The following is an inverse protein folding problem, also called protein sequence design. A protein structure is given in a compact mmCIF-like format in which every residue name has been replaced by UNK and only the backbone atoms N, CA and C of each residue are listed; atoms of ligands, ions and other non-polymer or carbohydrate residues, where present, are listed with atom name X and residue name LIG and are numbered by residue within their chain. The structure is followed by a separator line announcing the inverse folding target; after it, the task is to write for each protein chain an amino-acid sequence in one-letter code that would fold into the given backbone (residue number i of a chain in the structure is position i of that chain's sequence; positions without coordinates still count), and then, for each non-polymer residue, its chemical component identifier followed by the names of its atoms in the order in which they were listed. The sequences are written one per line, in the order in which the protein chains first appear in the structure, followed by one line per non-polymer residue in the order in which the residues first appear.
data_IF_108742581410
#
_entry.id   IF_108742581410
#
_cell.length_a   1.000
_cell.length_b   1.000
_cell.length_c   1.000
_cell.angle_alpha   90.00
_cell.angle_beta   90.00
_cell.angle_gamma   90.00
#
_symmetry.space_group_name_H-M   'P 1'
#
loop_
_entity.id
_entity.type
_entity.pdbx_description
1 polymer ?
#
# COMPACT_ATOMS: atom_id res chain seq x y z
N UNK A 1 -50.68 -11.27 24.43
CA UNK A 1 -50.31 -10.95 25.18
C UNK A 1 -50.20 -9.37 24.90
N UNK A 2 -51.08 -8.62 25.38
CA UNK A 2 -51.05 -7.31 25.48
C UNK A 2 -48.93 -6.47 25.30
N UNK A 3 -49.33 -6.03 23.90
CA UNK A 3 -48.74 -4.99 23.52
C UNK A 3 -47.93 -4.34 24.56
N UNK A 4 -46.98 -4.73 25.46
CA UNK A 4 -46.61 -3.75 26.58
C UNK A 4 -44.79 -3.22 26.38
N UNK A 5 -44.25 -2.26 26.43
CA UNK A 5 -42.90 -1.76 26.31
C UNK A 5 -42.05 -3.01 26.42
N UNK A 6 -41.97 -3.44 27.77
CA UNK A 6 -41.42 -4.62 28.45
C UNK A 6 -41.11 -6.34 27.30
N UNK A 7 -42.58 -5.94 26.87
CA UNK A 7 -42.90 -7.64 25.70
C UNK A 7 -41.82 -7.68 24.72
N UNK A 8 -42.25 -6.12 23.91
CA UNK A 8 -41.91 -5.72 22.93
C UNK A 8 -39.99 -5.89 22.56
N UNK A 9 -39.20 -5.59 23.79
CA UNK A 9 -38.20 -5.52 23.77
C UNK A 9 -37.73 -6.89 24.95
N UNK A 10 -38.43 -7.58 25.18
CA UNK A 10 -38.10 -9.05 25.68
C UNK A 10 -37.94 -10.11 24.24
N UNK A 11 -38.87 -9.88 23.40
CA UNK A 11 -39.24 -10.59 22.35
C UNK A 11 -38.12 -9.92 20.91
N UNK A 12 -37.86 -9.01 21.08
CA UNK A 12 -37.11 -8.22 19.81
C UNK A 12 -35.68 -8.95 20.77
N UNK A 13 -35.28 -8.41 22.39
CA UNK A 13 -34.10 -9.07 22.55
C UNK A 13 -33.46 -10.51 22.13
N UNK A 14 -34.34 -11.17 22.55
CA UNK A 14 -34.56 -12.82 22.36
C UNK A 14 -34.19 -13.18 20.87
N UNK A 15 -34.86 -12.51 19.88
CA UNK A 15 -34.78 -12.71 18.17
C UNK A 15 -33.60 -12.27 18.14
N UNK A 16 -33.20 -10.97 18.41
CA UNK A 16 -31.70 -10.77 17.92
C UNK A 16 -30.78 -11.12 18.82
N UNK A 17 -30.95 -12.03 20.27
CA UNK A 17 -30.01 -13.00 20.34
C UNK A 17 -29.04 -14.00 19.48
N UNK A 18 -30.32 -14.50 19.61
CA UNK A 18 -30.74 -15.91 18.79
C UNK A 18 -29.64 -15.80 17.61
N UNK A 19 -29.98 -14.50 16.73
CA UNK A 19 -30.12 -14.28 15.61
C UNK A 19 -27.98 -13.80 15.47
N UNK A 20 -27.92 -13.40 16.33
CA UNK A 20 -26.46 -12.89 16.28
C UNK A 20 -25.93 -14.01 16.61
N UNK A 21 -26.19 -15.20 17.78
CA UNK A 21 -25.12 -16.13 17.93
C UNK A 21 -25.70 -16.85 16.33
N UNK A 22 -26.45 -17.55 15.54
CA UNK A 22 -26.37 -18.06 14.76
C UNK A 22 -25.99 -17.53 13.53
N UNK A 23 -25.19 -16.12 13.05
CA UNK A 23 -24.47 -15.31 12.61
C UNK A 23 -22.92 -15.67 12.71
N UNK A 24 -22.86 -15.67 13.71
CA UNK A 24 -21.67 -16.04 15.17
C UNK A 24 -20.98 -17.27 14.70
N UNK A 25 -21.89 -18.08 14.87
CA UNK A 25 -21.27 -19.78 14.26
C UNK A 25 -21.06 -19.72 13.12
N UNK A 26 -21.85 -19.27 12.24
CA UNK A 26 -21.58 -19.68 10.90
C UNK A 26 -20.24 -18.91 10.17
N UNK A 27 -20.04 -17.54 10.80
CA UNK A 27 -18.85 -16.93 10.63
C UNK A 27 -17.54 -18.08 10.88
N UNK A 28 -17.52 -18.35 12.25
CA UNK A 28 -16.79 -19.35 12.85
C UNK A 28 -16.28 -20.55 12.20
N UNK A 29 -17.42 -21.35 11.30
CA UNK A 29 -17.38 -21.95 10.37
C UNK A 29 -16.93 -21.80 9.19
N UNK A 30 -16.62 -20.77 8.83
CA UNK A 30 -16.91 -20.29 7.23
C UNK A 30 -15.41 -19.58 7.09
N UNK A 31 -15.18 -19.15 7.93
CA UNK A 31 -13.76 -18.47 8.34
C UNK A 31 -12.47 -19.28 7.99
N UNK A 32 -12.02 -20.66 8.26
CA UNK A 32 -11.22 -21.55 7.96
C UNK A 32 -11.15 -21.98 7.01
N UNK A 33 -12.10 -22.00 5.52
CA UNK A 33 -12.37 -21.75 4.51
C UNK A 33 -12.21 -20.85 3.25
N UNK A 34 -12.40 -20.00 3.68
CA UNK A 34 -11.93 -18.43 3.28
C UNK A 34 -10.55 -18.77 3.62
N UNK A 35 -10.04 -18.09 4.52
CA UNK A 35 -8.60 -18.15 4.53
C UNK A 35 -7.56 -19.29 3.90
N UNK A 36 -8.25 -20.86 4.23
CA UNK A 36 -7.57 -21.39 3.01
C UNK A 36 -7.99 -21.24 1.48
N UNK A 37 -9.09 -20.89 1.20
CA UNK A 37 -8.89 -20.17 0.00
C UNK A 37 -8.73 -18.74 -0.77
N UNK A 38 -8.46 -17.95 -0.19
CA UNK A 38 -7.31 -17.39 -0.42
C UNK A 38 -6.25 -16.90 -0.38
N UNK A 39 -5.70 -17.60 0.52
CA UNK A 39 -4.10 -18.80 0.40
C UNK A 39 -3.83 -19.20 -0.79
N UNK A 40 -4.84 -20.38 -1.04
CA UNK A 40 -4.49 -20.91 -2.42
C UNK A 40 -4.84 -19.83 -3.53
N UNK A 41 -5.78 -19.06 -3.46
CA UNK A 41 -5.36 -17.59 -4.55
C UNK A 41 -4.43 -17.01 -5.11
N UNK A 42 -3.89 -16.55 -3.63
CA UNK A 42 -2.75 -15.73 -3.24
C UNK A 42 -1.41 -17.08 -4.28
N UNK A 43 -1.11 -18.02 -3.54
CA UNK A 43 -0.62 -18.87 -4.42
C UNK A 43 -0.30 -19.28 -5.66
N UNK A 44 -1.65 -19.32 -6.22
CA UNK A 44 -1.52 -19.54 -7.63
C UNK A 44 -2.02 -18.60 -8.38
N UNK A 45 -1.92 -17.14 -7.84
CA UNK A 45 -1.17 -15.91 -8.30
C UNK A 45 0.29 -15.64 -8.62
N UNK A 46 0.60 -16.20 -7.63
CA UNK A 46 2.37 -15.75 -7.34
C UNK A 46 2.74 -16.88 -8.83
N UNK A 47 2.15 -18.01 -8.50
CA UNK A 47 2.38 -19.28 -9.24
C UNK A 47 2.12 -18.74 -10.90
N UNK A 48 1.43 -17.99 -11.24
CA UNK A 48 0.54 -16.92 -12.16
C UNK A 48 1.84 -16.34 -13.11
N UNK A 49 2.09 -15.03 -12.08
CA UNK A 49 2.92 -13.90 -12.18
C UNK A 49 4.33 -14.32 -12.31
N UNK A 50 4.91 -15.15 -11.62
CA UNK A 50 6.58 -15.19 -11.70
C UNK A 50 6.46 -16.25 -12.94
N UNK A 51 8.45 -16.20 -12.96
CA UNK A 51 8.79 -17.01 -13.27
C UNK A 51 9.35 -18.53 -12.74
N UNK A 52 9.34 -19.31 -13.68
CA UNK A 52 9.61 -21.11 -13.12
C UNK A 52 10.85 -20.56 -11.43
N UNK A 53 10.00 -21.05 -10.40
CA UNK A 53 10.80 -20.68 -8.74
C UNK A 53 10.80 -22.15 -8.22
N UNK A 54 11.57 -22.09 -7.47
CA UNK A 54 11.72 -24.01 -6.87
C UNK A 54 11.79 -23.38 -5.34
N UNK A 55 11.37 -21.93 -4.69
CA UNK A 55 11.68 -21.31 -2.62
C UNK A 55 10.06 -21.76 -2.58
N UNK A 56 9.39 -20.69 -1.36
CA UNK A 56 8.02 -20.95 -1.16
C UNK A 56 8.08 -19.39 -0.75
N UNK A 57 7.76 -18.94 -1.55
CA UNK A 57 7.24 -17.10 -1.83
C UNK A 57 6.52 -16.25 -0.72
N UNK A 58 5.67 -17.14 -0.45
CA UNK A 58 5.19 -17.30 0.99
C UNK A 58 5.86 -17.27 1.85
N UNK A 59 6.76 -17.57 2.64
CA UNK A 59 7.24 -18.09 3.71
C UNK A 59 8.99 -16.72 3.67
N UNK A 60 9.12 -16.85 2.78
CA UNK A 60 10.06 -15.23 2.20
C UNK A 60 9.58 -13.72 2.58
N UNK A 61 8.13 -13.88 2.34
CA UNK A 61 7.08 -12.27 1.98
C UNK A 61 7.93 -12.03 3.38
N UNK A 62 7.44 -10.38 2.89
CA UNK A 62 7.80 -9.82 4.01
C UNK A 62 6.96 -8.02 3.39
N UNK A 63 7.09 -7.11 4.21
CA UNK A 63 5.99 -5.99 4.13
C UNK A 63 6.71 -4.98 3.87
N UNK A 64 5.93 -3.23 3.06
CA UNK A 64 6.47 -2.69 3.14
C UNK A 64 5.68 -1.72 3.07
N UNK A 65 5.99 -0.47 3.55
CA UNK A 65 5.07 0.61 3.45
C UNK A 65 5.04 1.40 2.30
N UNK A 66 3.71 1.93 1.46
CA UNK A 66 3.63 2.70 0.68
C UNK A 66 2.27 3.44 0.82
N UNK A 67 2.35 5.01 0.46
CA UNK A 67 1.32 5.60 0.72
C UNK A 67 0.21 5.72 1.85
N UNK A 68 0.90 5.56 2.94
CA UNK A 68 0.16 4.77 4.49
C UNK A 68 -0.25 3.79 4.17
N UNK A 69 -0.14 2.61 3.62
CA UNK A 69 -0.14 1.60 3.39
C UNK A 69 0.60 0.24 3.35
N UNK A 70 0.26 -0.79 3.77
CA UNK A 70 1.11 -1.86 3.77
C UNK A 70 1.01 -2.48 2.78
N UNK A 71 2.17 -2.84 1.26
CA UNK A 71 2.17 -3.76 0.56
C UNK A 71 3.15 -5.51 0.72
N UNK A 72 2.35 -6.33 0.90
CA UNK A 72 3.24 -7.67 0.90
C UNK A 72 3.90 -7.84 -0.58
N UNK A 73 5.49 -8.36 -0.62
CA UNK A 73 6.10 -8.97 -1.60
C UNK A 73 6.78 -9.95 -1.64
N UNK A 74 6.40 -10.87 -2.03
CA UNK A 74 6.74 -11.93 -2.40
C UNK A 74 7.96 -11.92 -3.30
N UNK A 75 9.31 -12.92 -2.97
CA UNK A 75 9.96 -13.01 -3.44
C UNK A 75 10.50 -14.46 -4.15
N UNK A 76 10.53 -14.26 -5.51
CA UNK A 76 10.63 -15.67 -5.77
C UNK A 76 11.98 -16.22 -6.28
N UNK A 77 12.63 -17.20 -6.12
CA UNK A 77 13.71 -17.36 -6.72
C UNK A 77 13.78 -18.87 -6.72
N UNK A 78 15.21 -19.42 -7.44
CA UNK A 78 14.90 -20.89 -8.12
C UNK A 78 16.85 -20.79 -8.53
N UNK A 79 17.06 -21.71 -7.62
CA UNK A 79 18.59 -22.22 -7.73
C UNK A 79 19.56 -21.57 -6.62
N UNK A 80 18.76 -20.42 -5.40
CA UNK A 80 19.44 -20.02 -4.94
C UNK A 80 19.25 -18.32 -5.44
N UNK A 81 19.21 -17.89 -6.48
CA UNK A 81 18.87 -16.83 -7.23
C UNK A 81 17.71 -16.38 -7.56
N UNK A 82 17.57 -14.85 -7.15
CA UNK A 82 16.27 -14.03 -7.46
C UNK A 82 15.76 -13.77 -8.60
N UNK A 83 14.64 -14.60 -8.84
CA UNK A 83 14.10 -14.71 -10.43
C UNK A 83 12.84 -13.66 -10.54
N UNK A 84 12.83 -13.23 -9.73
CA UNK A 84 11.59 -11.93 -9.81
C UNK A 84 11.34 -12.32 -8.30
N UNK A 85 9.83 -10.50 -7.78
CA UNK A 85 9.15 -10.25 -7.20
C UNK A 85 7.67 -10.48 -7.37
N UNK A 86 7.01 -10.74 -6.89
CA UNK A 86 5.29 -10.73 -6.64
C UNK A 86 4.94 -9.94 -5.74
N UNK A 87 4.43 -9.05 -5.99
CA UNK A 87 3.98 -7.51 -5.16
C UNK A 87 2.15 -7.59 -5.20
N UNK A 88 1.57 -7.82 -3.83
CA UNK A 88 0.34 -7.87 -3.69
C UNK A 88 -0.12 -6.16 -3.75
N UNK A 89 -0.49 -5.47 -5.03
CA UNK A 89 -0.66 -4.43 -5.08
C UNK A 89 -2.04 -3.59 -4.94
N UNK A 90 -3.02 -2.75 -4.58
CA UNK A 90 -4.18 -2.46 -4.59
C UNK A 90 -3.96 -1.08 -5.41
N UNK A 91 -5.44 -0.57 -6.00
CA UNK A 91 -5.98 0.58 -5.89
C UNK A 91 -7.69 0.59 -5.42
N UNK A 92 -7.92 1.77 -4.54
CA UNK A 92 -9.49 2.11 -4.43
C UNK A 92 -10.22 3.32 -5.52
N UNK A 93 -9.60 3.10 -6.34
CA UNK A 93 -10.12 4.34 -7.32
C UNK A 93 -10.94 3.28 -8.30
N UNK A 94 -11.43 2.44 -8.63
CA UNK A 94 -11.87 1.11 -8.77
C UNK A 94 -13.15 1.28 -9.30
N UNK A 95 -13.95 1.29 -10.35
CA UNK A 95 -15.51 1.66 -10.08
C UNK A 95 -16.29 1.10 -9.49
N UNK A 96 -16.10 -0.57 -8.91
CA UNK A 96 -16.55 -1.05 -7.81
C UNK A 96 -15.94 -0.25 -6.55
N UNK A 97 -15.02 -0.31 -6.12
CA UNK A 97 -14.22 0.16 -5.07
C UNK A 97 -13.08 -0.61 -5.31
N UNK A 98 -12.50 -1.27 -4.32
CA UNK A 98 -11.19 -1.61 -4.11
C UNK A 98 -10.52 -2.67 -5.47
N UNK A 99 -9.77 -2.76 -6.25
CA UNK A 99 -9.12 -3.26 -6.83
C UNK A 99 -7.85 -3.82 -6.51
N UNK A 100 -7.43 -5.06 -6.09
CA UNK A 100 -6.51 -6.10 -5.72
C UNK A 100 -5.97 -6.61 -6.99
N UNK A 101 -4.31 -6.41 -6.75
CA UNK A 101 -3.90 -7.01 -7.93
C UNK A 101 -2.59 -7.86 -7.73
N UNK A 102 -1.86 -9.04 -8.06
CA UNK A 102 -0.89 -9.51 -7.95
C UNK A 102 0.08 -9.06 -8.99
N UNK A 103 1.47 -8.04 -8.80
CA UNK A 103 1.74 -7.55 -10.16
C UNK A 103 3.35 -8.91 -9.88
N UNK A 104 3.66 -9.16 -11.12
CA UNK A 104 5.09 -10.01 -11.13
C UNK A 104 5.82 -9.10 -11.75
N UNK A 105 7.48 -8.81 -10.96
CA UNK A 105 8.12 -7.98 -11.61
C UNK A 105 9.25 -9.47 -12.11
N UNK A 106 10.51 -8.55 -12.92
CA UNK A 106 12.19 -9.63 -13.38
C UNK A 106 12.25 -8.64 -12.42
N UNK A 107 13.80 -8.99 -12.13
CA UNK A 107 14.75 -7.87 -11.21
C UNK A 107 14.92 -6.90 -11.76
N UNK A 108 15.22 -6.63 -13.39
CA UNK A 108 15.12 -5.19 -14.17
C UNK A 108 14.33 -4.50 -14.53
N UNK A 109 12.81 -4.94 -13.57
CA UNK A 109 11.72 -4.25 -13.03
C UNK A 109 10.87 -4.14 -14.70
N UNK A 110 10.76 -5.66 -15.34
CA UNK A 110 9.68 -5.59 -16.41
C UNK A 110 8.92 -6.10 -15.44
N UNK A 111 7.43 -5.74 -16.35
CA UNK A 111 6.76 -6.67 -15.95
C UNK A 111 6.50 -8.02 -16.47
N UNK A 112 6.75 -8.90 -15.90
CA UNK A 112 6.10 -10.29 -16.14
C UNK A 112 4.84 -10.86 -16.37
N UNK A 113 3.93 -10.71 -15.91
CA UNK A 113 2.56 -10.94 -15.93
C UNK A 113 1.57 -10.52 -14.37
N UNK A 114 0.25 -9.68 -14.91
CA UNK A 114 -0.48 -9.87 -13.96
C UNK A 114 -1.35 -10.43 -13.06
N UNK A 115 -2.24 -11.03 -12.26
CA UNK A 115 -3.37 -11.48 -12.13
C UNK A 115 -3.84 -10.75 -10.99
N UNK A 116 -5.69 -10.85 -11.30
CA UNK A 116 -6.45 -9.84 -10.59
C UNK A 116 -6.84 -11.02 -9.58
N UNK A 117 -6.21 -10.55 -8.34
CA UNK A 117 -6.63 -11.15 -7.06
C UNK A 117 -8.18 -10.81 -6.63
N UNK A 118 -8.72 -9.81 -6.44
CA UNK A 118 -9.94 -9.07 -5.79
C UNK A 118 -10.54 -7.77 -7.00
N UNK A 119 -11.87 -7.65 -7.45
CA UNK A 119 -12.60 -7.00 -7.40
C UNK A 119 -13.56 -6.66 -7.32
N UNK A 120 -14.25 -5.37 -7.25
CA UNK A 120 -16.23 -5.52 -7.29
C UNK A 120 -16.53 -4.45 -8.47
N UNK A 121 -16.08 -4.59 -9.82
CA UNK A 121 -16.41 -3.66 -10.74
C UNK A 121 -17.75 -4.44 -11.65
N UNK A 122 -18.11 -3.60 -12.44
CA UNK A 122 -19.38 -4.15 -13.32
C UNK A 122 -19.10 -5.08 -14.22
N UNK A 123 -19.84 -6.25 -13.77
CA UNK A 123 -19.83 -7.87 -15.14
C UNK A 123 -20.12 -7.40 -16.16
N UNK A 124 -19.21 -7.63 -16.98
CA UNK A 124 -19.54 -7.64 -18.82
C UNK A 124 -18.70 -6.22 -18.84
N UNK A 125 -18.41 -5.53 -18.39
CA UNK A 125 -17.34 -3.98 -18.40
C UNK A 125 -16.47 -3.52 -17.75
N UNK A 126 -16.13 -3.68 -16.45
CA UNK A 126 -14.75 -3.13 -15.70
C UNK A 126 -14.47 -4.73 -15.37
N UNK A 127 -15.12 -5.70 -15.56
CA UNK A 127 -14.44 -6.85 -15.35
C UNK A 127 -13.01 -7.59 -15.84
N UNK A 128 -13.46 -7.05 -17.10
CA UNK A 128 -12.78 -7.23 -18.42
C UNK A 128 -11.45 -6.80 -17.85
N UNK A 129 -10.97 -6.35 -16.70
CA UNK A 129 -9.54 -6.15 -16.21
C UNK A 129 -9.16 -7.33 -16.10
N UNK A 130 -9.70 -8.71 -15.55
CA UNK A 130 -9.34 -10.07 -16.24
C UNK A 130 -8.75 -10.36 -16.82
N UNK A 131 -7.48 -11.38 -17.02
CA UNK A 131 -7.19 -11.77 -18.17
C UNK A 131 -8.00 -12.70 -19.57
N UNK A 132 -8.92 -13.56 -18.48
CA UNK A 132 -9.60 -14.35 -19.09
C UNK A 132 -11.01 -13.86 -19.75
N UNK A 133 -11.25 -12.32 -19.52
CA UNK A 133 -12.19 -12.13 -19.98
C UNK A 133 -11.48 -10.94 -21.22
N UNK A 134 -10.91 -10.58 -21.29
CA UNK A 134 -10.45 -9.75 -22.07
C UNK A 134 -8.66 -9.64 -22.47
N UNK A 135 -7.66 -9.17 -23.30
CA UNK A 135 -6.72 -8.89 -23.41
C UNK A 135 -6.04 -7.56 -22.95
N UNK A 136 -6.78 -6.78 -21.47
CA UNK A 136 -6.63 -5.57 -21.62
C UNK A 136 -5.21 -6.04 -20.84
N UNK A 137 -4.96 -7.12 -19.47
CA UNK A 137 -3.80 -7.26 -18.62
C UNK A 137 -2.87 -7.56 -19.70
N UNK A 138 -2.98 -8.50 -21.08
CA UNK A 138 -1.95 -8.65 -21.79
C UNK A 138 -0.89 -7.63 -22.20
N UNK A 139 -1.56 -6.63 -22.23
CA UNK A 139 -1.21 -5.17 -22.81
C UNK A 139 0.25 -4.49 -21.52
N UNK A 140 0.52 -5.36 -20.68
CA UNK A 140 1.61 -4.89 -19.44
C UNK A 140 2.75 -5.92 -19.77
N UNK A 141 2.19 -6.95 -20.34
CA UNK A 141 3.41 -8.20 -20.16
C UNK A 141 4.65 -7.99 -21.12
N UNK A 142 5.77 -8.18 -20.29
CA UNK A 142 7.26 -7.61 -21.00
C UNK A 142 7.26 -6.47 -20.89
N UNK A 143 6.50 -5.30 -20.82
CA UNK A 143 6.67 -3.76 -20.37
C UNK A 143 7.73 -3.50 -19.24
N UNK A 144 8.24 -2.78 -20.01
CA UNK A 144 8.99 -2.09 -18.62
C UNK A 144 8.63 -0.99 -18.09
N UNK A 145 7.88 0.00 -16.52
CA UNK A 145 7.67 0.65 -16.30
C UNK A 145 8.47 1.98 -16.63
N UNK A 146 9.65 1.88 -16.94
CA UNK A 146 10.74 2.92 -17.00
C UNK A 146 10.33 3.88 -18.55
N UNK A 147 10.88 2.50 -19.65
CA UNK A 147 10.07 3.09 -21.10
C UNK A 147 8.42 3.04 -21.44
N UNK A 148 7.51 2.33 -20.69
CA UNK A 148 6.06 2.06 -20.80
C UNK A 148 5.09 2.98 -19.94
N UNK A 149 4.91 4.10 -20.16
CA UNK A 149 4.33 4.97 -19.64
C UNK A 149 2.79 3.98 -19.19
N UNK A 150 2.98 3.71 -17.98
CA UNK A 150 1.67 3.34 -17.13
C UNK A 150 0.72 4.43 -16.45
N UNK A 151 0.27 4.58 -17.81
CA UNK A 151 -1.29 5.83 -17.94
C UNK A 151 -2.51 5.20 -18.91
N UNK A 152 -3.69 5.50 -18.86
CA UNK A 152 -4.06 5.19 -20.50
C UNK A 152 -4.27 6.38 -21.14
N UNK A 153 -4.23 5.98 -22.15
CA UNK A 153 -3.91 6.90 -23.92
C UNK A 153 -4.36 7.98 -24.08
N UNK A 154 -5.73 8.11 -22.79
CA UNK A 154 -6.28 9.62 -23.02
C UNK A 154 -5.62 10.29 -21.45
N UNK A 155 -4.85 10.07 -21.32
CA UNK A 155 -4.17 10.49 -19.72
C UNK A 155 -2.98 10.83 -20.60
N UNK A 156 -2.12 10.29 -21.42
CA UNK A 156 -0.87 10.55 -22.29
C UNK A 156 -0.29 9.11 -21.71
N UNK A 157 -0.31 7.82 -21.87
CA UNK A 157 0.13 6.82 -21.17
C UNK A 157 0.23 6.29 -22.57
N UNK A 158 0.78 5.00 -22.59
CA UNK A 158 1.03 3.88 -23.50
C UNK A 158 -0.53 2.87 -23.08
N UNK A 159 -1.21 2.78 -22.16
CA UNK A 159 -2.47 1.46 -21.87
C UNK A 159 -3.47 1.93 -22.70
N UNK A 160 -4.11 0.99 -23.07
CA UNK A 160 -5.64 1.33 -24.28
C UNK A 160 -6.42 1.01 -22.74
N UNK A 161 -7.38 1.66 -22.62
CA UNK A 161 -8.26 1.55 -21.74
C UNK A 161 -9.62 0.91 -22.46
N UNK A 162 -10.23 -0.03 -21.38
CA UNK A 162 -11.81 -0.73 -21.77
C UNK A 162 -12.73 0.43 -21.95
N UNK A 163 -13.26 -0.20 -23.12
CA UNK A 163 -14.02 1.19 -24.09
C UNK A 163 -15.33 0.88 -22.67
N UNK A 164 -15.39 1.89 -22.55
CA UNK A 164 -16.89 2.41 -21.59
C UNK A 164 -16.52 2.10 -20.28
N UNK A 165 -15.21 1.55 -19.73
CA UNK A 165 -14.61 0.99 -18.13
C UNK A 165 -13.40 2.19 -18.14
N UNK A 166 -13.41 3.11 -18.04
CA UNK A 166 -12.05 4.38 -18.24
C UNK A 166 -11.48 4.24 -16.55
N UNK A 167 -12.66 4.23 -15.73
CA UNK A 167 -12.22 4.45 -14.10
C UNK A 167 -11.59 3.42 -13.82
N UNK A 168 -11.90 2.00 -14.28
CA UNK A 168 -11.51 0.56 -13.84
C UNK A 168 -10.24 0.27 -14.36
N UNK A 169 -10.05 0.72 -15.72
CA UNK A 169 -8.87 1.14 -16.38
C UNK A 169 -7.54 1.51 -16.00
N UNK A 170 -7.91 2.88 -15.24
CA UNK A 170 -6.99 3.97 -14.56
C UNK A 170 -6.49 3.72 -13.48
N UNK A 171 -7.57 2.84 -12.48
CA UNK A 171 -7.51 2.52 -11.00
C UNK A 171 -6.08 0.89 -11.89
N UNK A 172 -6.74 0.28 -13.06
CA UNK A 172 -5.82 -1.13 -12.85
C UNK A 172 -4.38 -0.43 -12.93
N UNK A 173 -4.22 0.75 -13.92
CA UNK A 173 -3.17 0.86 -14.12
C UNK A 173 -1.89 1.63 -13.00
N UNK A 174 -3.22 1.97 -11.89
CA UNK A 174 -2.38 3.37 -10.97
C UNK A 174 -1.78 1.72 -10.03
N UNK A 175 -2.54 0.87 -9.86
CA UNK A 175 -2.39 -0.29 -9.04
C UNK A 175 -0.94 -0.93 -9.27
N UNK A 176 -0.50 -0.90 -10.74
CA UNK A 176 0.32 -1.86 -11.28
C UNK A 176 1.82 -0.87 -11.20
N UNK A 177 1.29 0.76 -11.63
CA UNK A 177 2.57 2.04 -11.00
C UNK A 177 3.02 1.94 -9.48
N UNK A 178 1.61 1.36 -8.69
CA UNK A 178 2.00 1.86 -7.23
C UNK A 178 3.23 0.12 -7.06
N UNK A 179 2.93 -0.89 -7.91
CA UNK A 179 3.70 -2.29 -7.53
C UNK A 179 5.04 -2.07 -8.02
N UNK A 180 5.02 -1.25 -9.29
CA UNK A 180 6.51 -0.66 -9.45
C UNK A 180 7.33 0.10 -8.71
N UNK A 181 6.67 1.38 -8.36
CA UNK A 181 7.07 2.15 -7.25
C UNK A 181 7.79 1.42 -5.97
N UNK A 182 7.13 0.40 -5.49
CA UNK A 182 7.40 -0.05 -4.30
C UNK A 182 8.69 -1.18 -4.50
N UNK A 183 8.96 -1.77 -5.71
CA UNK A 183 10.13 -2.81 -6.03
C UNK A 183 10.87 -1.63 -6.35
N UNK A 184 10.84 -0.48 -6.88
CA UNK A 184 12.27 0.48 -6.79
C UNK A 184 12.42 0.95 -5.56
N UNK A 185 11.73 0.79 -4.55
CA UNK A 185 12.12 1.47 -3.30
C UNK A 185 13.04 0.19 -2.28
N UNK A 186 12.35 -1.02 -2.87
CA UNK A 186 12.93 -2.45 -2.66
C UNK A 186 14.64 -2.62 -2.99
N UNK A 187 14.60 -2.90 -4.01
CA UNK A 187 16.11 -2.64 -4.91
C UNK A 187 16.80 -1.58 -4.42
N UNK A 188 16.44 -0.71 -4.49
CA UNK A 188 17.28 0.60 -4.08
C UNK A 188 17.62 0.41 -2.23
N UNK A 189 17.03 -0.16 -1.21
CA UNK A 189 17.59 -0.81 0.18
C UNK A 189 18.08 -1.59 -0.21
N UNK A 190 18.02 -2.41 -0.78
CA UNK A 190 18.99 -3.65 -1.08
C UNK A 190 20.74 -3.17 -1.25
N UNK A 191 20.42 -2.42 -2.32
CA UNK A 191 22.38 -1.60 -2.70
C UNK A 191 22.05 -0.84 -1.49
N UNK A 192 21.47 -0.25 -0.66
CA UNK A 192 22.40 0.80 0.07
C UNK A 192 22.49 -0.48 1.56
N UNK A 193 22.11 -1.48 1.77
CA UNK A 193 22.87 -2.26 2.66
C UNK A 193 24.15 -3.06 2.36
N UNK A 194 24.29 -3.13 1.09
CA UNK A 194 25.56 -3.71 0.48
C UNK A 194 26.43 -3.01 0.67
N UNK A 195 26.03 -1.82 0.62
CA UNK A 195 27.67 -0.87 1.21
C UNK A 195 27.78 -0.21 2.23
N UNK A 196 26.25 -0.49 3.10
CA UNK A 196 26.77 -0.08 4.20
C UNK A 196 27.45 -1.24 5.46
N UNK A 197 27.76 -2.12 4.89
CA UNK A 197 28.68 -3.78 5.52
C UNK A 197 30.04 -2.73 5.96
N UNK A 198 30.04 -2.05 7.08
CA UNK A 198 31.79 -2.27 8.09
C UNK A 198 30.67 -2.82 9.12
N UNK A 199 31.16 -3.86 9.35
CA UNK A 199 30.97 -4.86 10.07
C UNK A 199 31.43 -4.81 11.46
N UNK A 200 31.51 -4.32 12.81
CA UNK A 200 32.20 -4.97 14.10
C UNK A 200 31.21 -6.03 14.87
N UNK A 201 32.02 -6.96 14.13
CA UNK A 201 32.07 -8.22 14.75
C UNK A 201 31.83 -8.43 16.34
N UNK A 202 30.70 -8.27 17.41
CA UNK A 202 30.79 -9.04 18.63
C UNK A 202 30.18 -10.82 17.95
N UNK A 203 31.49 -11.43 18.67
CA UNK A 203 31.71 -12.90 18.85
C UNK A 203 31.33 -13.47 20.28
N UNK A 204 29.73 -13.59 20.28
CA UNK A 204 29.87 -14.71 21.43
C UNK A 204 30.21 -16.17 21.25
N UNK A 205 31.62 -16.17 22.49
CA UNK A 205 31.92 -17.30 22.46
C UNK A 205 32.05 -17.44 23.93
N UNK A 206 31.26 -18.61 24.88
CA UNK A 206 31.06 -18.95 26.00
C UNK A 206 32.26 -19.29 26.81
N UNK A 207 32.68 -19.30 28.01
CA UNK A 207 33.41 -20.12 28.77
C UNK A 207 33.10 -19.48 30.60
N UNK A 208 32.88 -20.95 31.35
CA UNK A 208 32.58 -20.45 32.60
C UNK A 208 33.61 -20.37 33.85
N UNK A 209 33.39 -19.82 35.02
CA UNK A 209 34.04 -19.45 36.15
C UNK A 209 35.14 -18.31 36.75
N UNK A 210 35.16 -17.80 37.76
CA UNK A 210 34.65 -17.79 39.15
C UNK A 210 34.20 -16.85 39.99
N UNK A 211 33.19 -16.30 40.84
CA UNK A 211 33.52 -15.34 41.48
C UNK A 211 34.20 -14.25 42.92
N UNK A 212 34.42 -13.96 43.15
CA UNK A 212 33.41 -13.64 44.58
C UNK A 212 32.69 -12.31 44.44
N UNK A 213 31.60 -12.35 45.47
CA UNK A 213 30.73 -11.21 45.72
C UNK A 213 31.58 -9.78 46.56
N UNK A 214 31.30 -8.74 45.85
CA UNK A 214 30.79 -7.38 47.11
C UNK A 214 29.87 -6.70 46.99
N UNK A 215 28.69 -7.00 48.10
CA UNK A 215 27.84 -6.24 48.39
C UNK A 215 27.02 -4.79 48.48
N UNK A 216 26.31 -4.06 47.88
CA UNK A 216 25.44 -3.54 49.15
C UNK A 216 24.07 -2.67 48.79
N UNK A 217 23.10 -2.74 49.72
CA UNK A 217 21.48 -2.65 49.55
C UNK A 217 21.19 -1.51 48.87
N UNK A 218 19.67 -1.75 48.54
CA UNK A 218 18.80 -0.47 48.07
C UNK A 218 18.35 0.76 48.98
N UNK A 219 18.55 1.88 48.31
CA UNK A 219 17.81 2.86 48.28
C UNK A 219 16.66 3.63 48.02
N UNK A 220 15.56 3.76 48.42
CA UNK A 220 14.05 4.21 47.95
C UNK A 220 14.55 5.67 46.96
N UNK A 221 13.53 5.68 45.91
CA UNK A 221 12.70 6.72 45.00
C UNK A 221 12.45 7.84 46.08
N UNK A 222 12.67 8.63 45.71
CA UNK A 222 11.90 10.54 46.05
C UNK A 222 12.11 10.80 45.40
N UNK A 223 10.47 11.69 44.77
CA UNK A 223 10.28 12.21 43.88
C UNK A 223 11.27 13.85 43.48
N UNK A 224 11.96 14.30 42.28
CA UNK A 224 12.19 15.59 42.68
C UNK A 224 11.59 16.26 41.06
N UNK A 225 11.13 17.33 40.77
CA UNK A 225 10.76 18.04 39.83
C UNK A 225 11.89 18.62 39.76
N UNK A 226 12.04 18.67 37.86
CA UNK A 226 13.02 19.46 36.79
C UNK A 226 11.92 20.56 36.25
N UNK A 227 12.77 21.89 36.92
CA UNK A 227 11.96 22.90 36.77
C UNK A 227 13.37 24.08 35.43
N UNK A 228 12.79 24.18 34.43
CA UNK A 228 13.22 24.63 33.04
C UNK A 228 14.21 25.91 32.96
N UNK A 229 15.34 26.10 32.94
CA UNK A 229 16.24 26.98 33.45
C UNK A 229 16.09 27.76 31.97
N UNK A 230 15.57 28.86 31.35
CA UNK A 230 15.25 29.70 30.23
C UNK A 230 16.41 30.40 30.07
N UNK A 231 17.80 30.36 30.46
CA UNK A 231 18.55 30.80 30.29
C UNK A 231 20.09 30.29 29.61
N UNK A 232 19.76 29.15 28.88
CA UNK A 232 21.02 27.87 28.35
C UNK A 232 20.97 27.93 27.18
N UNK A 233 21.07 29.27 26.41
CA UNK A 233 21.74 29.46 25.29
C UNK A 233 22.54 30.42 24.53
N UNK A 234 23.70 30.21 24.82
CA UNK A 234 25.41 30.96 24.44
C UNK A 234 25.69 30.06 23.31
N UNK A 235 25.90 29.88 22.02
CA UNK A 235 26.72 29.71 21.41
C UNK A 235 25.91 28.89 19.89
N UNK A 236 25.51 30.07 19.00
CA UNK A 236 24.72 29.59 17.72
C UNK A 236 25.39 30.89 16.90
N UNK A 237 26.06 30.66 16.21
CA UNK A 237 26.66 31.82 14.66
C UNK A 237 25.51 32.56 13.81
N UNK A 238 25.76 33.98 13.76
CA UNK A 238 24.74 34.52 13.02
C UNK A 238 24.46 34.17 11.62
N UNK A 239 23.67 34.28 11.41
CA UNK A 239 22.67 34.56 10.02
C UNK A 239 23.01 35.80 9.04
N UNK A 240 23.63 35.78 7.89
CA UNK A 240 23.90 37.33 7.18
C UNK A 240 22.52 38.03 6.15
N UNK A 241 21.97 38.76 6.52
CA UNK A 241 20.50 39.53 6.36
C UNK A 241 21.12 40.64 5.75
N UNK A 242 21.31 40.74 4.49
CA UNK A 242 21.36 42.19 3.25
C UNK A 242 21.23 41.72 1.69
N UNK A 243 19.71 41.34 2.00
CA UNK A 243 18.99 42.82 0.83
C UNK A 243 17.64 42.65 0.94
N UNK A 244 16.80 43.38 0.89
CA UNK A 244 16.87 44.83 0.31
C UNK A 244 15.85 45.36 -0.40
N UNK A 245 14.63 45.32 -0.37
CA UNK A 245 14.05 46.15 -1.32
C UNK A 245 12.32 46.32 -0.84
N UNK A 246 12.08 47.41 -0.23
CA UNK A 246 10.67 48.45 -0.25
C UNK A 246 9.47 47.96 -1.20
N UNK A 247 8.66 48.32 -0.79
CA UNK A 247 7.68 48.99 -0.89
C UNK A 247 6.21 49.01 -1.67
N UNK A 248 4.95 49.49 -1.01
CA UNK A 248 4.16 50.00 -1.77
C UNK A 248 2.80 49.01 -1.70
N UNK A 249 1.61 49.32 -1.21
CA UNK A 249 0.57 48.57 -1.80
C UNK A 249 -0.21 49.83 -2.36
N UNK A 250 -0.48 49.61 -3.85
CA UNK A 250 -1.56 50.43 -4.41
C UNK A 250 -2.70 49.91 -4.70
N UNK A 251 -3.97 50.08 -4.49
CA UNK A 251 -5.22 49.65 -5.11
C UNK A 251 -5.40 50.67 -6.27
N UNK A 252 -5.50 49.92 -7.75
CA UNK A 252 -6.06 50.77 -8.58
C UNK A 252 -7.30 49.53 -9.15
N UNK A 253 -8.80 50.45 -9.27
CA UNK A 253 -9.45 49.59 -9.60
C UNK A 253 -9.84 50.23 -11.31
N UNK A 254 -9.88 49.75 -12.15
CA UNK A 254 -10.26 49.80 -13.82
C UNK A 254 -10.48 48.59 -14.46
N UNK A 255 -11.75 48.18 -14.30
CA UNK A 255 -12.59 48.18 -15.63
C UNK A 255 -12.06 47.40 -17.27
N UNK A 256 -12.55 46.74 -17.41
CA UNK A 256 -12.55 46.20 -19.23
C UNK A 256 -14.55 45.61 -18.91
N UNK A 257 -15.12 46.30 -19.49
CA UNK A 257 -16.84 45.88 -20.13
C UNK A 257 -16.35 44.60 -21.17
N UNK A 258 -17.46 43.63 -21.49
CA UNK A 258 -17.86 43.17 -22.66
C UNK A 258 -19.34 43.18 -22.19
N UNK A 259 -20.04 43.94 -22.68
CA UNK A 259 -21.60 43.94 -23.28
C UNK A 259 -21.33 43.45 -24.78
N UNK A 260 -22.29 42.72 -24.98
CA UNK A 260 -22.87 42.50 -25.61
C UNK A 260 -24.28 41.74 -26.50
N UNK A 261 -25.19 42.18 -25.91
CA UNK A 261 -26.48 41.34 -25.78
C UNK A 261 -26.95 41.74 -27.30
N UNK A 262 -28.18 40.57 -28.02
CA UNK A 262 -29.14 40.30 -28.83
C UNK A 262 -28.78 39.92 -30.32
N UNK A 263 -29.26 39.34 -31.56
CA UNK A 263 -31.16 39.00 -31.59
C UNK A 263 -31.30 38.19 -32.38
N UNK A 264 -31.56 36.96 -33.00
CA UNK A 264 -33.04 37.00 -33.00
C UNK A 264 -32.99 37.19 -34.06
N UNK A 265 -34.40 35.89 -34.95
CA UNK A 265 -34.75 35.72 -36.35
C UNK A 265 -33.33 34.51 -37.20
N UNK A 266 -34.64 33.17 -37.55
CA UNK A 266 -35.99 32.95 -38.24
C UNK A 266 -36.34 31.25 -37.56
#
# INVERSE_FOLDING_TARGET
MESSLKNMVIVLGSITLVASAAVGGIYLLTKEPIEAAQAKKINDAIAQVMPPFDNVPAQEAFTKEADGETVKIYPASKEGEIVGYAIETFSKNGFGGQISLMVGFLPDGTIQDISVISHNETPGLGDKIQKSKSDFAVQFEGKNPETFKLAVTKDGGDVDAITASTISSRAFTDAVARGYNILQAVLKDSQVEATSGATTTYKEESQIEETPKQTRKPKKQEEEEFEFDPNAVKGALPYDATAGATATATEEHSNDSTHNTRKGGE
#
